data_IF_780981378864
#
_entry.id   IF_780981378864
#
_cell.length_a   1.000
_cell.length_b   1.000
_cell.length_c   1.000
_cell.angle_alpha   90.00
_cell.angle_beta   90.00
_cell.angle_gamma   90.00
#
_symmetry.space_group_name_H-M   'P 1'
#
loop_
_entity.id
_entity.type
_entity.pdbx_description
1 polymer ?
#
# COMPACT_ATOMS: atom_id res chain seq x y z
N UNK A 1 3.78 -2.15 5.25
CA UNK A 1 4.18 -1.11 4.32
C UNK A 1 5.21 -0.64 4.31
N UNK A 2 6.13 -0.10 3.21
CA UNK A 2 7.31 -0.03 2.85
C UNK A 2 7.32 1.88 3.46
N UNK A 3 7.06 2.83 3.71
CA UNK A 3 7.17 4.22 3.90
C UNK A 3 6.81 4.10 5.85
N UNK A 4 8.01 5.10 6.77
CA UNK A 4 7.57 5.34 7.43
C UNK A 4 8.03 7.07 7.66
N UNK A 5 7.88 7.42 8.39
CA UNK A 5 8.57 8.83 9.09
C UNK A 5 9.14 8.42 10.45
N UNK A 6 10.58 8.90 10.33
CA UNK A 6 11.26 9.24 12.05
C UNK A 6 10.97 10.31 12.39
N UNK A 7 11.65 10.62 13.56
CA UNK A 7 11.19 12.09 14.44
C UNK A 7 11.97 13.06 13.60
N UNK A 8 12.40 13.04 12.93
CA UNK A 8 13.28 14.28 12.42
C UNK A 8 12.77 14.36 10.82
N UNK A 9 11.03 13.93 11.11
CA UNK A 9 10.51 14.03 9.90
C UNK A 9 11.14 13.53 8.41
N UNK A 10 12.20 12.59 8.80
CA UNK A 10 13.06 11.94 7.61
C UNK A 10 11.88 11.06 7.14
N UNK A 11 11.42 10.59 5.99
CA UNK A 11 10.86 10.02 4.89
C UNK A 11 11.84 8.49 4.59
N UNK A 12 11.37 7.48 5.27
CA UNK A 12 12.18 5.97 5.26
C UNK A 12 11.51 5.20 4.22
N UNK A 13 12.07 4.80 2.95
CA UNK A 13 11.78 3.57 2.46
C UNK A 13 12.43 2.65 2.26
N UNK A 14 11.50 1.32 2.28
CA UNK A 14 12.63 0.12 3.11
C UNK A 14 12.64 -0.54 1.51
N UNK A 15 12.37 0.23 0.36
CA UNK A 15 12.56 -0.50 -0.51
C UNK A 15 13.69 0.10 -1.19
N UNK A 16 14.46 1.42 -0.88
CA UNK A 16 15.38 1.89 -1.61
C UNK A 16 16.42 1.89 -0.63
N UNK A 17 16.17 2.02 0.96
CA UNK A 17 17.20 1.53 2.36
C UNK A 17 16.62 1.71 3.52
N UNK A 18 16.73 0.46 4.11
CA UNK A 18 16.14 -0.02 5.20
C UNK A 18 17.12 0.61 6.36
N UNK A 19 16.41 1.35 7.26
CA UNK A 19 17.11 1.96 8.41
C UNK A 19 17.38 1.01 9.44
N UNK A 20 18.35 1.74 10.30
CA UNK A 20 18.61 0.89 11.36
C UNK A 20 17.64 0.95 12.39
N UNK A 21 17.36 0.33 13.06
CA UNK A 21 16.39 0.52 14.34
C UNK A 21 16.49 1.54 14.89
N UNK A 22 18.09 1.84 15.68
CA UNK A 22 18.16 3.05 16.42
C UNK A 22 17.81 4.52 15.77
N UNK A 23 17.66 4.34 14.53
CA UNK A 23 16.63 5.58 13.65
C UNK A 23 15.60 6.01 13.91
N UNK A 24 14.75 4.99 14.79
CA UNK A 24 13.20 5.24 15.09
C UNK A 24 13.47 6.33 16.60
N UNK A 25 12.30 6.22 16.71
CA UNK A 25 11.00 5.50 16.60
C UNK A 25 10.71 6.13 15.33
N UNK A 26 9.62 5.46 14.54
CA UNK A 26 9.37 5.31 13.48
C UNK A 26 7.69 5.67 13.25
N UNK A 27 6.91 6.35 12.42
CA UNK A 27 5.64 7.03 12.67
C UNK A 27 5.09 6.54 10.90
N UNK A 28 3.80 6.08 11.31
CA UNK A 28 2.88 6.40 10.05
C UNK A 28 2.75 7.58 9.62
N UNK A 29 3.25 7.76 8.12
CA UNK A 29 2.92 8.92 7.32
C UNK A 29 1.33 9.33 7.53
N UNK A 30 0.18 8.49 7.36
CA UNK A 30 -1.07 8.77 7.13
C UNK A 30 -1.84 8.77 8.76
N UNK A 31 -2.06 8.14 9.47
CA UNK A 31 -2.18 8.45 10.68
C UNK A 31 -1.06 8.67 12.17
N UNK A 32 -0.56 8.95 11.98
CA UNK A 32 0.89 9.26 12.59
C UNK A 32 1.02 8.42 13.71
N UNK A 33 0.39 7.04 14.20
CA UNK A 33 0.80 6.24 15.23
C UNK A 33 2.11 5.61 15.05
N UNK A 34 2.64 4.97 16.14
CA UNK A 34 3.94 4.43 16.56
C UNK A 34 3.50 3.14 14.95
N UNK A 35 4.82 3.01 14.54
CA UNK A 35 5.47 1.43 13.71
C UNK A 35 6.87 1.02 13.99
N UNK A 36 7.03 -0.07 13.78
CA UNK A 36 8.02 -0.86 14.19
C UNK A 36 8.66 -1.26 12.54
N UNK A 37 9.67 -1.15 12.49
CA UNK A 37 10.45 -1.86 11.23
C UNK A 37 10.13 -3.38 11.70
N UNK A 38 10.03 -4.50 10.54
CA UNK A 38 10.32 -5.53 10.54
C UNK A 38 11.22 -6.04 9.70
N UNK A 39 12.08 -6.56 9.43
CA UNK A 39 13.59 -6.80 8.84
C UNK A 39 13.41 -8.02 9.83
N UNK A 40 12.99 -9.38 9.10
CA UNK A 40 12.93 -10.91 9.05
C UNK A 40 13.60 -11.36 7.93
N UNK A 41 14.02 -12.54 7.97
CA UNK A 41 14.08 -13.84 6.55
C UNK A 41 13.32 -14.15 6.05
N UNK A 42 12.13 -13.78 6.54
CA UNK A 42 10.72 -14.14 5.58
C UNK A 42 10.10 -13.29 4.56
N UNK A 43 9.96 -12.18 5.02
CA UNK A 43 9.22 -11.35 4.59
C UNK A 43 10.09 -9.85 4.45
N UNK A 44 10.24 -9.18 3.13
CA UNK A 44 10.90 -7.87 2.78
C UNK A 44 11.05 -7.20 3.68
N UNK A 45 11.74 -6.23 4.38
CA UNK A 45 12.00 -5.29 5.29
C UNK A 45 10.89 -4.54 5.26
N UNK A 46 10.19 -4.22 5.90
CA UNK A 46 8.83 -3.77 5.54
C UNK A 46 8.21 -2.42 7.51
N UNK A 47 7.56 -1.79 7.69
CA UNK A 47 6.62 -1.64 8.83
C UNK A 47 5.78 -1.97 8.93
N UNK A 48 5.31 -1.95 10.28
CA UNK A 48 4.46 -2.80 10.86
C UNK A 48 3.67 -1.69 11.92
N UNK A 49 2.07 -1.38 11.83
CA UNK A 49 1.91 -0.56 13.07
C UNK A 49 2.33 -1.55 14.47
N UNK A 50 2.17 -0.64 15.51
CA UNK A 50 2.16 -1.61 16.67
C UNK A 50 0.69 -1.61 17.21
N UNK A 51 -0.31 -0.97 16.57
CA UNK A 51 -1.79 -0.81 17.08
C UNK A 51 -2.56 -0.99 15.79
N UNK A 52 -2.78 -1.68 14.86
CA UNK A 52 -3.47 -1.62 13.90
C UNK A 52 -4.70 -0.97 13.69
N UNK A 53 -5.20 -1.73 14.80
CA UNK A 53 -6.72 -0.78 14.85
C UNK A 53 -6.63 0.44 14.85
N UNK A 54 -5.98 1.08 15.23
CA UNK A 54 -5.51 2.79 15.34
C UNK A 54 -5.59 3.59 14.19
N UNK A 55 -5.48 2.65 13.19
CA UNK A 55 -4.85 3.30 11.18
C UNK A 55 -6.14 3.44 10.42
N UNK A 56 -6.68 4.10 10.09
CA UNK A 56 -7.87 3.63 9.60
C UNK A 56 -7.82 3.76 8.15
N UNK A 57 -6.62 3.46 7.52
CA UNK A 57 -5.75 3.72 6.15
C UNK A 57 -5.37 1.96 5.66
N UNK A 58 -5.10 1.29 7.09
CA UNK A 58 -4.59 0.17 7.11
C UNK A 58 -5.17 -1.01 7.74
N UNK A 59 -6.14 -1.44 7.35
CA UNK A 59 -6.84 -1.79 7.86
C UNK A 59 -6.05 -3.94 8.16
N UNK A 60 -5.70 -4.20 7.31
CA UNK A 60 -4.94 -5.32 7.54
C UNK A 60 -2.95 -6.10 7.84
N UNK A 61 -2.70 -6.42 8.29
CA UNK A 61 -1.31 -6.56 8.10
C UNK A 61 -1.41 -7.33 6.40
N UNK A 62 -0.14 -6.78 6.12
CA UNK A 62 0.67 -6.89 4.84
C UNK A 62 1.14 -8.62 4.75
N UNK A 63 0.54 -9.55 3.97
CA UNK A 63 1.06 -10.43 3.77
C UNK A 63 2.25 -10.73 2.53
N UNK A 64 3.03 -11.66 2.85
CA UNK A 64 4.04 -12.04 1.81
C UNK A 64 3.87 -11.46 0.56
N UNK A 65 2.57 -12.19 -0.32
CA UNK A 65 2.09 -11.82 -1.68
C UNK A 65 1.58 -10.41 -1.74
N UNK A 66 0.86 -9.65 -0.76
CA UNK A 66 0.95 -8.22 -0.87
C UNK A 66 2.38 -7.29 -1.13
N UNK A 67 2.91 -7.71 0.02
CA UNK A 67 4.66 -7.13 -0.39
C UNK A 67 5.34 -7.45 -1.31
N UNK A 68 5.46 -8.69 -1.86
CA UNK A 68 6.30 -8.85 -3.35
C UNK A 68 5.71 -7.98 -4.36
N UNK A 69 4.20 -8.47 -4.84
CA UNK A 69 3.48 -7.70 -5.55
C UNK A 69 4.17 -6.06 -5.84
N UNK A 70 3.97 -5.66 -4.38
CA UNK A 70 4.02 -4.27 -4.65
C UNK A 70 5.14 -3.89 -4.71
N UNK A 71 6.30 -4.86 -4.75
CA UNK A 71 7.53 -4.50 -4.84
C UNK A 71 7.94 -4.55 -6.34
N UNK A 72 7.69 -5.72 -6.62
CA UNK A 72 8.01 -6.27 -8.35
C UNK A 72 6.67 -5.08 -9.24
N UNK A 73 5.70 -4.47 -8.70
CA UNK A 73 5.10 -3.54 -9.54
C UNK A 73 5.78 -2.20 -9.49
N UNK A 74 6.24 -1.57 -8.40
CA UNK A 74 7.19 -0.92 -8.04
C UNK A 74 8.31 -0.84 -9.21
N UNK A 75 9.28 -1.99 -9.05
CA UNK A 75 10.54 -2.11 -9.79
C UNK A 75 9.92 -1.75 -11.50
N UNK A 76 8.82 -2.38 -11.52
CA UNK A 76 8.61 -2.14 -12.74
C UNK A 76 8.12 -0.87 -13.28
N UNK A 77 7.14 -0.42 -12.48
CA UNK A 77 6.88 1.06 -12.96
C UNK A 77 7.77 2.24 -12.69
N UNK A 78 8.53 2.27 -12.23
CA UNK A 78 9.83 3.17 -11.65
C UNK A 78 11.44 3.37 -12.71
N UNK A 79 11.07 2.34 -13.43
CA UNK A 79 12.03 2.56 -15.22
C UNK A 79 11.53 3.09 -15.95
N UNK A 80 10.28 3.43 -16.16
CA UNK A 80 9.48 4.49 -17.28
C UNK A 80 8.91 5.71 -16.44
N UNK A 81 8.49 5.55 -15.59
CA UNK A 81 7.75 7.42 -14.86
C UNK A 81 8.06 7.36 -13.25
N UNK A 82 7.81 8.07 -12.92
CA UNK A 82 8.11 8.97 -12.15
C UNK A 82 6.97 8.02 -10.98
N UNK A 83 7.26 7.03 -9.84
CA UNK A 83 6.15 5.99 -9.34
C UNK A 83 6.62 6.02 -7.54
N UNK A 84 5.75 6.59 -6.54
CA UNK A 84 5.62 6.73 -5.28
C UNK A 84 5.05 5.45 -5.04
N UNK A 85 5.90 5.18 -3.62
CA UNK A 85 5.38 3.89 -2.98
C UNK A 85 4.08 4.13 -2.29
N UNK A 86 2.84 3.89 -1.89
CA UNK A 86 1.89 3.90 -0.84
C UNK A 86 1.94 5.90 -0.35
N UNK A 87 1.81 6.56 -1.77
CA UNK A 87 1.77 7.92 -1.51
C UNK A 87 0.29 8.06 -1.12
N UNK A 88 0.28 8.76 0.29
CA UNK A 88 -1.09 9.02 0.47
C UNK A 88 -1.34 10.38 0.05
N UNK A 89 -2.79 10.62 -0.36
CA UNK A 89 -3.56 11.13 -0.96
C UNK A 89 -4.51 11.98 -0.24
N UNK A 90 -4.27 13.80 0.29
CA UNK A 90 -4.99 14.04 1.72
C UNK A 90 -6.53 14.07 0.91
N UNK A 91 -6.61 14.64 -0.18
CA UNK A 91 -7.84 15.39 -0.54
C UNK A 91 -8.93 14.13 -0.45
N UNK A 92 -9.32 13.55 -0.86
CA UNK A 92 -9.59 12.22 -0.17
C UNK A 92 -9.46 11.47 0.77
N UNK A 93 -8.36 11.03 1.34
CA UNK A 93 -8.01 10.18 2.45
C UNK A 93 -7.88 8.64 2.12
N UNK A 94 -6.88 8.71 0.94
CA UNK A 94 -6.90 7.22 0.07
C UNK A 94 -4.96 7.23 0.43
N UNK A 95 -4.76 6.45 0.72
CA UNK A 95 -3.16 5.80 0.32
C UNK A 95 -3.43 4.63 -0.99
N UNK A 96 -2.85 5.29 -1.72
CA UNK A 96 -2.26 3.92 -3.07
C UNK A 96 -1.24 3.58 -3.09
N UNK A 97 -1.46 1.95 -2.94
CA UNK A 97 -0.35 1.26 -3.02
C UNK A 97 0.78 1.66 -3.64
N UNK A 98 0.62 2.23 -4.69
CA UNK A 98 1.68 2.74 -5.88
C UNK A 98 1.38 3.98 -6.43
N UNK A 99 1.91 5.26 -6.75
CA UNK A 99 1.41 6.11 -7.37
C UNK A 99 2.24 6.60 -8.69
N UNK A 100 1.63 6.33 -9.85
CA UNK A 100 2.46 6.87 -11.18
C UNK A 100 2.28 8.27 -11.31
N UNK A 101 3.09 9.11 -11.06
CA UNK A 101 2.44 10.32 -10.96
C UNK A 101 2.14 10.84 -11.71
N UNK A 102 3.45 11.06 -13.15
CA UNK A 102 2.86 11.36 -14.25
C UNK A 102 1.95 11.07 -15.34
N UNK A 103 1.52 10.37 -14.94
CA UNK A 103 0.17 9.19 -15.53
C UNK A 103 -1.17 9.64 -14.59
N UNK A 104 -1.37 10.33 -13.29
CA UNK A 104 -2.21 9.95 -12.43
C UNK A 104 -2.83 9.11 -12.01
N UNK A 105 -2.05 8.14 -12.14
CA UNK A 105 -2.47 6.40 -11.93
C UNK A 105 -2.08 6.07 -10.78
N UNK A 106 -3.51 5.44 -9.98
CA UNK A 106 -3.21 4.54 -9.00
C UNK A 106 -3.31 2.92 -9.19
N UNK A 107 -2.07 2.01 -8.71
CA UNK A 107 -1.84 1.10 -8.86
C UNK A 107 -2.09 0.20 -7.22
N UNK A 108 -3.89 -0.42 -6.97
CA UNK A 108 -4.01 -1.01 -5.96
C UNK A 108 -3.64 -2.70 -6.23
N UNK A 109 -3.13 -2.77 -5.16
CA UNK A 109 -2.79 -5.04 -4.79
C UNK A 109 -3.51 -5.36 -3.85
N UNK A 110 -4.80 -6.09 -4.33
CA UNK A 110 -5.73 -6.48 -3.00
C UNK A 110 -5.12 -8.17 -3.18
N UNK A 111 -5.39 -8.61 -1.57
CA UNK A 111 -4.19 -9.91 -1.51
C UNK A 111 -5.53 -10.40 -0.74
N UNK A 112 -6.59 -9.77 -0.13
CA UNK A 112 -7.13 -10.34 1.19
C UNK A 112 -9.01 -9.73 0.51
N UNK A 113 -9.55 -10.39 0.88
CA UNK A 113 -11.10 -10.20 0.26
C UNK A 113 -11.42 -8.84 0.72
N UNK A 114 -12.38 -8.23 -0.08
CA UNK A 114 -12.43 -7.28 -0.04
C UNK A 114 -14.55 -7.19 -0.40
N UNK A 115 -14.88 -6.05 0.25
CA UNK A 115 -16.28 -5.99 -0.20
C UNK A 115 -16.79 -5.11 -1.45
N UNK A 116 -17.60 -5.54 -2.66
CA UNK A 116 -17.94 -4.88 -3.72
C UNK A 116 -18.11 -3.27 -3.63
N UNK A 117 -18.85 -2.95 -2.38
CA UNK A 117 -19.03 -1.90 -2.08
C UNK A 117 -17.92 -1.05 -1.71
N UNK A 118 -16.99 -1.75 -0.83
CA UNK A 118 -15.90 -0.93 -0.46
C UNK A 118 -14.98 -0.63 -1.70
N UNK A 119 -14.74 -1.63 -2.81
CA UNK A 119 -13.96 -1.40 -4.13
C UNK A 119 -14.39 -0.73 -5.11
N UNK A 120 -16.02 -0.06 -4.64
CA UNK A 120 -16.84 0.67 -5.77
C UNK A 120 -16.26 1.89 -5.00
N UNK A 121 -16.62 2.45 -3.99
CA UNK A 121 -16.40 3.82 -3.07
C UNK A 121 -14.83 4.40 -3.47
N UNK A 122 -13.89 3.15 -3.12
CA UNK A 122 -12.15 3.48 -3.19
C UNK A 122 -11.89 4.15 -4.68
N UNK A 123 -13.06 3.28 -5.81
CA UNK A 123 -12.47 3.43 -7.23
C UNK A 123 -13.39 5.02 -7.38
N UNK A 124 -14.30 4.99 -6.50
CA UNK A 124 -14.96 6.15 -7.65
C UNK A 124 -14.37 7.14 -6.63
N UNK A 125 -13.56 7.38 -6.14
CA UNK A 125 -13.06 8.55 -4.67
C UNK A 125 -11.89 8.71 -5.83
N UNK A 126 -11.27 7.77 -6.11
CA UNK A 126 -9.76 7.81 -7.58
C UNK A 126 -10.20 8.99 -8.51
N UNK A 127 -11.68 8.16 -9.10
CA UNK A 127 -11.86 8.78 -10.52
C UNK A 127 -12.36 10.10 -10.16
N UNK A 128 -13.26 10.30 -9.17
CA UNK A 128 -13.68 11.58 -9.00
C UNK A 128 -12.47 12.86 -8.42
N UNK A 129 -11.58 12.56 -8.25
CA UNK A 129 -10.47 13.48 -8.23
C UNK A 129 -9.56 13.26 -9.47
N UNK A 130 -9.57 12.85 -10.07
CA UNK A 130 -8.67 12.78 -11.73
C UNK A 130 -7.72 11.85 -11.71
N UNK A 131 -7.57 10.47 -10.84
CA UNK A 131 -7.30 9.42 -11.07
C UNK A 131 -7.35 8.52 -12.16
N UNK A 132 -6.83 7.85 -12.63
CA UNK A 132 -6.77 6.32 -13.31
C UNK A 132 -6.90 4.71 -11.53
N UNK A 133 -7.46 4.31 -11.48
CA UNK A 133 -6.75 3.00 -11.38
C UNK A 133 -6.89 1.91 -11.37
N UNK A 134 -5.98 1.45 -11.20
CA UNK A 134 -5.53 -0.36 -11.69
C UNK A 134 -5.89 -1.33 -10.30
N UNK A 135 -7.06 -2.27 -10.15
CA UNK A 135 -6.50 -3.30 -8.75
C UNK A 135 -5.66 -4.50 -9.55
N UNK A 136 -4.95 -5.06 -8.96
CA UNK A 136 -4.20 -6.19 -9.49
C UNK A 136 -4.39 -7.40 -7.93
N UNK A 137 -4.94 -8.35 -8.43
CA UNK A 137 -5.47 -9.22 -7.21
C UNK A 137 -5.04 -10.55 -7.33
N UNK A 138 -4.47 -10.50 -5.87
CA UNK A 138 -3.56 -12.01 -5.19
C UNK A 138 -4.86 -12.75 -5.58
N UNK A 139 -3.80 -14.12 -5.58
CA UNK A 139 -4.29 -15.77 -5.87
C UNK A 139 -5.39 -15.93 -5.26
N UNK A 140 -5.66 -16.12 -3.95
CA UNK A 140 -6.85 -15.70 -3.49
C UNK A 140 -8.03 -15.62 -3.95
N UNK A 141 -7.99 -14.02 -4.89
CA UNK A 141 -9.42 -13.46 -5.76
C UNK A 141 -8.82 -13.89 -6.94
N UNK A 142 -8.35 -14.61 -7.75
CA UNK A 142 -8.27 -15.04 -9.01
C UNK A 142 -9.43 -15.79 -9.04
N UNK A 143 -10.33 -15.75 -9.89
CA UNK A 143 -11.41 -16.82 -11.15
C UNK A 143 -11.22 -18.14 -10.61
N UNK A 144 -11.85 -18.28 -9.92
CA UNK A 144 -12.23 -19.60 -10.12
C UNK A 144 -13.58 -20.24 -10.48
N UNK A 145 -13.95 -21.57 -10.64
CA UNK A 145 -15.20 -22.36 -11.35
C UNK A 145 -16.81 -21.83 -10.43
N UNK A 146 -16.38 -21.44 -9.41
CA UNK A 146 -17.31 -20.70 -8.76
C UNK A 146 -17.09 -19.27 -8.65
N UNK A 147 -17.70 -17.99 -9.13
CA UNK A 147 -17.59 -16.63 -8.70
C UNK A 147 -17.54 -16.13 -7.34
N UNK A 148 -17.12 -15.80 -6.93
CA UNK A 148 -16.99 -14.86 -5.53
C UNK A 148 -18.20 -13.82 -6.11
N UNK A 149 -18.71 -12.92 -5.20
CA UNK A 149 -19.56 -11.77 -5.20
C UNK A 149 -18.70 -10.23 -5.82
N UNK A 150 -17.34 -10.50 -5.68
CA UNK A 150 -16.44 -9.62 -6.12
C UNK A 150 -16.09 -9.59 -7.32
N UNK A 151 -16.11 -11.34 -7.88
CA UNK A 151 -15.64 -11.35 -9.20
C UNK A 151 -16.50 -11.54 -10.33
N UNK A 152 -17.91 -11.30 -9.94
CA UNK A 152 -19.06 -11.18 -10.35
C UNK A 152 -19.98 -10.01 -10.72
N UNK A 153 -19.62 -9.05 -9.74
CA UNK A 153 -20.12 -7.57 -9.75
C UNK A 153 -19.13 -6.57 -10.81
#
# INVERSE_FOLDING_TARGET
MFIAMDNNQKRWNCMEEIPAVTEGPFYCLACHSPVRLKNGSVLRAHFAHVKLQHCPYHHEAESFEHLELKASLYDWASKESHTEVESYLADFQQIADLLVVDKNLALEVQCSPLSLERLKERSDAYRANGYQVYWLLGKKLWLKERLTKLQAG
#
